data_IF_314914830072
#
_entry.id   IF_314914830072
#
_cell.length_a   1.000
_cell.length_b   1.000
_cell.length_c   1.000
_cell.angle_alpha   90.00
_cell.angle_beta   90.00
_cell.angle_gamma   90.00
#
_symmetry.space_group_name_H-M   'P 1'
#
loop_
_entity.id
_entity.type
_entity.pdbx_description
1 polymer ?
#
# COMPACT_ATOMS: atom_id res chain seq x y z
N UNK A 1 -7.18 -15.85 9.34
CA UNK A 1 -6.34 -17.06 7.90
C UNK A 1 -7.28 -17.34 6.88
N UNK A 2 -7.57 -16.92 5.28
CA UNK A 2 -8.54 -16.79 4.13
C UNK A 2 -7.21 -18.78 4.11
N UNK A 3 -8.30 -19.87 4.16
CA UNK A 3 -7.65 -20.81 3.08
C UNK A 3 -7.24 -20.85 2.01
N UNK A 4 -5.67 -20.64 2.12
CA UNK A 4 -4.96 -21.04 0.88
C UNK A 4 -5.38 -21.37 -0.05
N UNK A 5 -5.88 -23.02 0.35
CA UNK A 5 -6.37 -23.59 -0.95
C UNK A 5 -7.89 -23.53 -1.14
N UNK A 6 -8.69 -22.92 -0.65
CA UNK A 6 -9.55 -21.77 -1.28
C UNK A 6 -9.88 -21.16 -2.28
N UNK A 7 -8.15 -20.58 -1.62
CA UNK A 7 -7.77 -19.25 -3.29
C UNK A 7 -7.58 -19.51 -3.99
N UNK A 8 -6.16 -20.87 -3.85
CA UNK A 8 -5.93 -21.23 -4.50
C UNK A 8 -6.97 -22.12 -5.90
N UNK A 9 -7.61 -22.63 -5.49
CA UNK A 9 -8.87 -23.60 -6.09
C UNK A 9 -9.63 -22.23 -6.58
N UNK A 10 -10.23 -21.10 -6.40
CA UNK A 10 -10.69 -19.90 -7.01
C UNK A 10 -9.79 -19.57 -8.25
N UNK A 11 -8.39 -18.79 -7.95
CA UNK A 11 -7.98 -18.58 -9.20
C UNK A 11 -7.68 -19.59 -10.08
N UNK A 12 -7.38 -20.88 -10.04
CA UNK A 12 -7.51 -22.16 -10.80
C UNK A 12 -9.02 -21.93 -11.68
N UNK A 13 -10.06 -22.13 -10.90
CA UNK A 13 -11.51 -21.77 -11.82
C UNK A 13 -11.15 -20.95 -12.43
N UNK A 14 -11.09 -19.53 -12.08
CA UNK A 14 -11.18 -18.36 -12.94
C UNK A 14 -10.03 -18.61 -13.98
N UNK A 15 -9.14 -19.28 -13.84
CA UNK A 15 -7.98 -19.59 -15.23
C UNK A 15 -8.88 -20.69 -16.02
N UNK A 16 -9.19 -21.51 -16.03
CA UNK A 16 -10.44 -22.66 -16.87
C UNK A 16 -11.12 -22.06 -17.24
N UNK A 17 -12.18 -21.00 -16.31
CA UNK A 17 -12.96 -19.72 -17.86
C UNK A 17 -12.80 -18.95 -18.31
N UNK A 18 -11.22 -18.73 -18.69
CA UNK A 18 -10.32 -17.66 -19.09
C UNK A 18 -9.88 -18.47 -20.79
N UNK A 19 -9.13 -19.45 -20.29
CA UNK A 19 -8.30 -20.45 -21.07
C UNK A 19 -8.63 -21.80 -21.54
N UNK A 20 -9.95 -22.10 -20.80
CA UNK A 20 -10.11 -23.92 -21.08
C UNK A 20 -9.33 -24.80 -19.88
N UNK A 21 -9.35 -25.98 -20.51
CA UNK A 21 -8.33 -27.15 -19.72
C UNK A 21 -9.09 -27.40 -18.73
N UNK A 22 -8.42 -27.96 -17.84
CA UNK A 22 -8.71 -28.93 -16.25
C UNK A 22 -7.96 -27.88 -15.04
N UNK A 23 -8.66 -27.74 -14.38
CA UNK A 23 -8.51 -26.89 -12.89
C UNK A 23 -7.21 -27.76 -12.22
N UNK A 24 -6.65 -29.07 -12.49
CA UNK A 24 -5.59 -29.70 -12.34
C UNK A 24 -4.16 -28.89 -12.76
N UNK A 25 -4.49 -28.35 -13.81
CA UNK A 25 -3.37 -28.05 -14.92
C UNK A 25 -3.03 -26.72 -13.94
N UNK A 26 -3.87 -26.09 -14.03
CA UNK A 26 -3.75 -24.58 -13.32
C UNK A 26 -3.23 -24.92 -11.50
N UNK A 27 -3.22 -25.18 -10.92
CA UNK A 27 -3.33 -25.54 -9.73
C UNK A 27 -2.27 -25.65 -9.11
N UNK A 28 -1.42 -25.70 -9.23
CA UNK A 28 0.43 -25.70 -8.56
C UNK A 28 0.73 -24.17 -9.24
N UNK A 29 -0.02 -23.19 -10.27
CA UNK A 29 0.32 -22.02 -10.36
C UNK A 29 -0.40 -21.31 -9.39
N UNK A 30 -2.00 -21.45 -9.12
CA UNK A 30 -2.52 -20.79 -8.12
C UNK A 30 -2.40 -20.75 -7.28
N UNK A 31 -1.58 -22.06 -6.59
CA UNK A 31 -1.52 -22.17 -5.35
C UNK A 31 -0.47 -21.33 -5.10
N UNK A 32 0.78 -20.94 -5.60
CA UNK A 32 2.04 -20.43 -5.79
C UNK A 32 1.39 -18.37 -5.93
N UNK A 33 0.74 -18.24 -6.53
CA UNK A 33 -0.34 -16.63 -6.42
C UNK A 33 -0.66 -16.85 -4.81
N UNK A 34 -1.17 -18.01 -4.60
CA UNK A 34 -2.35 -17.76 -3.13
C UNK A 34 -1.54 -17.54 -2.49
N UNK A 35 -0.14 -18.21 -2.29
CA UNK A 35 0.81 -18.02 -1.29
C UNK A 35 1.35 -16.79 -1.43
N UNK A 36 1.86 -16.27 -2.88
CA UNK A 36 1.82 -14.73 -2.54
C UNK A 36 1.49 -13.89 -2.30
N UNK A 37 0.21 -13.75 -2.13
CA UNK A 37 -0.75 -13.05 -1.66
C UNK A 37 -0.58 -12.94 -0.18
N UNK A 38 -0.30 -14.19 0.45
CA UNK A 38 -0.30 -14.62 2.22
C UNK A 38 0.52 -13.99 2.45
N UNK A 39 1.89 -14.10 1.77
CA UNK A 39 3.34 -14.02 1.96
C UNK A 39 3.96 -12.37 2.09
N UNK A 40 2.88 -11.99 0.95
CA UNK A 40 2.68 -10.35 0.77
C UNK A 40 2.57 -9.73 2.20
N UNK A 41 3.84 -8.62 2.30
CA UNK A 41 3.73 -7.44 3.29
C UNK A 41 2.49 -6.90 3.35
N UNK A 42 1.58 -6.72 4.28
CA UNK A 42 0.61 -6.31 4.63
C UNK A 42 0.89 -4.86 4.61
N UNK A 43 1.82 -4.32 5.22
CA UNK A 43 2.30 -2.95 5.54
C UNK A 43 3.53 -2.74 4.98
N UNK A 44 3.71 -1.54 4.63
CA UNK A 44 5.27 -0.73 4.17
C UNK A 44 5.71 -0.42 4.86
N UNK A 45 6.97 -0.50 4.80
CA UNK A 45 7.77 0.48 5.59
C UNK A 45 8.61 1.40 5.00
N UNK A 46 8.05 2.65 5.78
CA UNK A 46 8.24 3.82 5.32
C UNK A 46 8.99 4.92 6.41
N UNK A 47 10.61 5.22 5.80
CA UNK A 47 11.43 5.57 6.42
C UNK A 47 11.58 7.29 6.10
N UNK A 48 11.53 8.16 6.84
CA UNK A 48 11.42 9.86 6.56
C UNK A 48 12.68 9.99 7.18
N UNK A 49 13.46 11.35 6.50
CA UNK A 49 14.97 11.94 7.73
C UNK A 49 13.86 12.38 8.57
N UNK A 50 15.17 12.21 9.98
CA UNK A 50 14.54 13.51 11.14
C UNK A 50 14.61 14.86 11.09
N UNK A 51 13.15 15.29 11.44
CA UNK A 51 13.20 16.66 11.93
C UNK A 51 14.74 17.98 11.67
N UNK A 52 14.27 18.46 11.19
CA UNK A 52 15.72 19.54 11.39
C UNK A 52 14.86 20.95 11.98
N UNK A 53 15.50 21.62 12.61
CA UNK A 53 14.94 22.74 12.99
C UNK A 53 14.14 24.39 11.82
N UNK A 54 14.61 23.63 10.61
CA UNK A 54 14.22 24.35 9.41
C UNK A 54 13.27 23.42 8.97
N UNK A 55 12.90 22.54 9.02
CA UNK A 55 11.63 21.79 8.17
C UNK A 55 11.39 20.09 8.80
N UNK A 56 10.00 20.35 9.24
CA UNK A 56 9.43 19.03 9.60
C UNK A 56 9.16 17.78 8.83
N UNK A 57 9.37 16.70 9.00
CA UNK A 57 9.15 15.89 8.11
C UNK A 57 7.55 15.31 9.11
N UNK A 58 6.55 14.72 7.50
CA UNK A 58 5.52 14.13 8.58
C UNK A 58 4.70 13.23 7.20
N UNK A 59 4.00 12.17 7.69
CA UNK A 59 2.68 11.53 6.32
C UNK A 59 1.59 11.94 7.16
N UNK A 60 1.35 11.84 5.99
CA UNK A 60 -0.49 11.80 6.00
C UNK A 60 -1.31 10.62 5.66
N UNK A 61 -1.89 10.09 6.54
CA UNK A 61 -3.52 9.21 5.38
C UNK A 61 -4.03 10.07 4.90
N UNK A 62 -5.02 9.67 3.66
CA UNK A 62 -5.85 10.50 2.52
C UNK A 62 -7.45 10.15 2.79
N UNK A 63 -8.14 10.67 3.39
CA UNK A 63 -9.38 9.69 3.92
C UNK A 63 -10.53 9.74 3.19
N UNK A 64 -10.18 11.20 2.48
CA UNK A 64 -11.64 11.28 1.10
C UNK A 64 -10.86 12.59 0.43
N UNK A 65 -12.07 13.39 -0.23
CA UNK A 65 -11.87 14.33 -1.27
C UNK A 65 -12.22 16.01 0.06
N UNK A 66 -11.30 16.69 -0.20
CA UNK A 66 -12.09 17.89 0.53
C UNK A 66 -12.54 19.12 -0.24
N UNK A 67 -13.17 20.07 -0.68
CA UNK A 67 -14.30 21.00 -1.18
C UNK A 67 -12.89 22.26 -2.11
N UNK A 68 -12.46 22.70 -0.53
CA UNK A 68 -11.31 23.66 -0.97
C UNK A 68 -9.90 23.07 -0.71
N UNK A 69 -9.59 22.12 -0.17
CA UNK A 69 -8.08 21.37 -0.01
C UNK A 69 -7.84 20.26 -0.82
N UNK A 70 -8.86 19.89 -1.53
CA UNK A 70 -9.00 18.55 -2.49
C UNK A 70 -9.26 17.45 -1.93
N UNK A 71 -8.43 17.44 -0.69
CA UNK A 71 -8.04 16.14 -0.39
C UNK A 71 -7.98 16.56 1.04
N UNK A 72 -9.16 15.29 1.94
CA UNK A 72 -8.88 15.31 3.33
C UNK A 72 -7.32 14.40 4.38
N UNK A 73 -7.26 15.01 4.84
CA UNK A 73 -5.86 14.40 5.45
C UNK A 73 -6.04 14.09 6.60
N UNK A 74 -5.54 12.48 7.51
CA UNK A 74 -5.25 12.62 8.93
C UNK A 74 -3.54 12.47 8.72
N UNK A 75 -2.75 13.48 9.51
CA UNK A 75 -1.34 12.91 10.01
C UNK A 75 -1.27 12.18 11.07
N UNK A 76 0.00 10.92 10.59
CA UNK A 76 0.10 10.02 11.47
C UNK A 76 1.34 10.37 12.30
N UNK A 77 1.16 9.76 13.24
CA UNK A 77 2.39 10.00 14.49
C UNK A 77 3.29 8.80 13.48
N UNK A 78 4.95 8.78 13.86
CA UNK A 78 6.17 7.68 13.60
C UNK A 78 5.24 6.28 14.85
N UNK A 79 5.87 4.97 14.38
CA UNK A 79 6.04 4.11 14.99
C UNK A 79 6.84 3.81 15.62
N UNK A 80 7.96 4.42 15.36
CA UNK A 80 9.41 4.23 15.71
C UNK A 80 10.24 5.01 15.12
N UNK A 81 11.25 4.90 15.55
CA UNK A 81 12.78 5.87 15.36
C UNK A 81 13.86 4.64 14.92
N UNK A 82 14.60 5.19 13.89
CA UNK A 82 16.12 4.20 14.01
C UNK A 82 17.26 5.11 14.97
N UNK A 83 18.21 4.47 14.46
CA UNK A 83 19.27 4.78 15.19
C UNK A 83 19.70 6.26 15.17
N UNK A 84 19.29 7.06 13.87
CA UNK A 84 20.06 8.34 13.64
C UNK A 84 18.31 9.26 13.68
N UNK A 85 17.45 8.39 14.18
CA UNK A 85 15.95 9.71 14.43
C UNK A 85 15.77 9.75 13.92
N UNK A 86 15.62 9.44 12.29
CA UNK A 86 14.60 9.15 11.09
C UNK A 86 13.24 8.27 11.72
N UNK A 87 12.55 8.85 11.00
CA UNK A 87 10.67 8.65 11.66
C UNK A 87 10.64 7.47 10.85
N UNK A 88 9.86 6.19 11.33
CA UNK A 88 9.78 5.18 10.63
C UNK A 88 7.97 4.86 10.87
N UNK A 89 7.78 4.74 9.62
CA UNK A 89 6.18 4.21 9.70
C UNK A 89 5.48 2.85 9.00
N UNK A 90 4.93 2.35 9.70
CA UNK A 90 3.97 0.96 9.03
C UNK A 90 2.61 1.43 8.48
N UNK A 91 2.71 1.46 7.16
CA UNK A 91 1.66 1.94 6.58
C UNK A 91 1.22 0.72 5.96
N UNK A 92 -0.68 0.69 6.11
CA UNK A 92 -1.21 -0.32 5.39
C UNK A 92 -1.51 0.05 3.85
N UNK A 93 -2.13 -0.85 3.42
CA UNK A 93 -2.81 -0.76 1.94
C UNK A 93 -3.31 0.96 1.84
N UNK A 94 -3.26 1.36 1.04
CA UNK A 94 -3.89 3.25 1.38
C UNK A 94 -3.35 4.47 0.43
N UNK A 95 -3.79 5.17 0.58
CA UNK A 95 -3.55 6.21 -0.25
C UNK A 95 -2.81 7.81 0.69
N UNK A 96 -1.53 7.80 0.76
CA UNK A 96 -0.85 9.08 1.93
C UNK A 96 -0.05 10.24 0.99
N UNK A 97 0.51 11.20 1.95
CA UNK A 97 0.81 12.28 1.31
C UNK A 97 2.15 12.47 2.45
N UNK A 98 3.09 12.93 1.98
CA UNK A 98 4.78 13.08 2.39
C UNK A 98 5.11 14.08 2.75
N UNK A 99 5.71 14.62 3.60
CA UNK A 99 7.16 15.46 3.49
C UNK A 99 8.62 15.14 3.77
N UNK A 100 9.48 14.78 3.05
CA UNK A 100 10.60 14.79 3.44
C UNK A 100 11.36 15.85 3.94
N UNK A 101 11.26 17.01 3.68
CA UNK A 101 11.59 18.38 4.17
C UNK A 101 12.45 18.98 3.42
N UNK A 102 12.38 18.01 2.16
CA UNK A 102 13.11 18.40 0.73
C UNK A 102 11.81 18.85 -0.12
N UNK A 103 11.27 17.57 -0.57
CA UNK A 103 9.75 17.92 -1.32
C UNK A 103 8.22 17.33 -0.39
N UNK A 104 7.48 17.99 -1.17
CA UNK A 104 6.13 16.58 -0.94
C UNK A 104 5.74 16.10 -1.81
N UNK A 105 4.91 14.93 -1.80
CA UNK A 105 4.61 14.06 -2.86
C UNK A 105 3.91 13.05 -2.15
N UNK A 106 2.77 12.38 -3.38
CA UNK A 106 1.76 11.81 -3.18
C UNK A 106 2.38 10.06 -3.62
N UNK A 107 1.71 9.26 -2.67
CA UNK A 107 2.22 7.83 -2.88
C UNK A 107 0.89 6.79 -2.27
N UNK A 108 0.69 5.87 -2.69
CA UNK A 108 0.10 4.74 -2.28
C UNK A 108 0.68 3.58 -1.76
N UNK A 109 0.09 3.28 -0.84
CA UNK A 109 0.84 1.70 -0.43
C UNK A 109 -0.46 0.52 -1.01
N UNK A 110 0.41 -0.62 -1.99
CA UNK A 110 -0.43 -1.60 -2.31
C UNK A 110 0.38 -2.69 -2.47
N UNK A 111 -0.40 -3.71 -1.61
CA UNK A 111 0.22 -5.01 -1.60
C UNK A 111 1.54 -4.77 -0.69
N UNK A 112 1.68 -3.44 0.24
CA UNK A 112 3.00 -3.30 0.91
C UNK A 112 4.09 -3.01 0.20
N UNK A 113 3.70 -2.10 -0.69
CA UNK A 113 4.71 -2.07 -1.60
C UNK A 113 4.37 -0.11 -1.98
N UNK A 114 5.09 0.53 -2.02
CA UNK A 114 5.26 2.31 -2.55
C UNK A 114 5.10 2.11 -3.63
N UNK A 115 4.27 3.10 -4.38
CA UNK A 115 3.32 3.07 -5.55
C UNK A 115 3.58 4.71 -5.83
N UNK A 116 4.57 5.23 -6.58
CA UNK A 116 4.28 7.03 -6.48
C UNK A 116 2.62 7.28 -7.45
N UNK A 117 2.46 8.37 -6.64
CA UNK A 117 1.32 8.80 -7.48
C UNK A 117 1.04 10.40 -7.63
N UNK A 118 0.12 11.10 -8.09
CA UNK A 118 -0.25 12.65 -8.41
C UNK A 118 -1.36 13.02 -7.46
N UNK A 119 -1.68 13.83 -6.87
CA UNK A 119 -3.04 14.65 -5.92
C UNK A 119 -4.29 13.84 -7.19
N UNK A 120 -4.38 13.81 -8.54
CA UNK A 120 -5.45 13.99 -9.31
C UNK A 120 -5.31 11.99 -9.03
N UNK A 121 -4.59 11.00 -9.26
CA UNK A 121 -4.89 9.82 -8.94
C UNK A 121 -5.05 9.44 -7.72
N UNK A 122 -4.43 9.90 -6.66
CA UNK A 122 -5.18 9.94 -5.44
C UNK A 122 -6.98 10.11 -5.23
N UNK A 123 -7.14 11.37 -5.62
CA UNK A 123 -9.03 12.05 -5.72
C UNK A 123 -9.39 11.29 -6.46
N UNK A 124 -9.23 10.23 -7.72
CA UNK A 124 -9.93 9.77 -8.48
C UNK A 124 -10.58 8.01 -7.72
N UNK A 125 -9.74 7.63 -6.11
CA UNK A 125 -9.58 6.60 -5.46
C UNK A 125 -11.22 6.70 -4.33
N UNK A 126 -11.22 8.46 -4.43
CA UNK A 126 -12.46 8.95 -3.47
C UNK A 126 -14.16 9.25 -4.17
N UNK A 127 -13.29 9.25 -5.36
CA UNK A 127 -15.01 9.97 -6.51
C UNK A 127 -15.47 8.74 -6.93
#
# INVERSE_FOLDING_TARGET
MKNVMVRAWEIAKAAVKRFGGNVRDFFAQALAMAWAEVKAPKCAKVELAADTRKFRTWIAAITGTHPIYKLDRKFLNQDTTDEYGDKIFYLNDGAYEFNNGKRRGFFFIRKGQWVDATQAEIATTFT
#
